data_IF_875389796232
#
_entry.id   IF_875389796232
#
_cell.length_a   1.000
_cell.length_b   1.000
_cell.length_c   1.000
_cell.angle_alpha   90.00
_cell.angle_beta   90.00
_cell.angle_gamma   90.00
#
_symmetry.space_group_name_H-M   'P 1'
#
loop_
_entity.id
_entity.type
_entity.pdbx_description
1 polymer ?
#
# COMPACT_ATOMS: atom_id res chain seq x y z
N UNK A 1 6.83 -12.09 6.64
CA UNK A 1 7.51 -10.97 5.82
C UNK A 1 6.75 -9.23 6.02
N UNK A 2 7.74 -8.44 6.63
CA UNK A 2 6.89 -7.44 6.48
C UNK A 2 6.41 -6.61 5.15
N UNK A 3 5.19 -6.68 5.20
CA UNK A 3 4.42 -5.52 4.25
C UNK A 3 4.63 -4.54 3.56
N UNK A 4 5.61 -4.68 2.40
CA UNK A 4 5.91 -3.62 1.91
C UNK A 4 5.04 -2.04 1.98
N UNK A 5 3.85 -2.71 1.78
CA UNK A 5 2.79 -1.45 1.63
C UNK A 5 2.54 -0.81 3.35
N UNK A 6 2.58 -2.04 3.88
CA UNK A 6 2.52 -1.69 5.53
C UNK A 6 3.41 -0.94 5.78
N UNK A 7 4.68 -1.07 5.47
CA UNK A 7 6.10 -0.35 5.57
C UNK A 7 5.99 1.34 5.28
N UNK A 8 5.77 1.72 4.09
CA UNK A 8 5.69 2.78 3.54
C UNK A 8 4.34 3.57 4.25
N UNK A 9 3.08 2.81 4.68
CA UNK A 9 2.03 3.43 5.69
C UNK A 9 2.75 4.20 6.92
N UNK A 10 3.58 3.26 7.52
CA UNK A 10 4.02 3.33 8.30
C UNK A 10 5.19 4.42 8.95
N UNK A 11 6.39 4.71 7.81
CA UNK A 11 6.90 5.35 7.63
C UNK A 11 6.42 6.65 7.58
N UNK A 12 5.13 7.16 6.73
CA UNK A 12 4.36 7.69 6.62
C UNK A 12 3.37 8.29 7.94
N UNK A 13 3.34 7.51 9.57
CA UNK A 13 2.49 8.10 10.25
C UNK A 13 1.69 7.55 10.28
N UNK A 14 0.86 7.00 8.77
CA UNK A 14 -0.73 7.30 8.65
C UNK A 14 -1.10 5.76 9.24
N UNK A 15 -2.27 6.16 9.91
CA UNK A 15 -3.54 4.72 9.97
C UNK A 15 -3.96 4.31 8.93
N UNK A 16 -4.63 3.51 9.06
CA UNK A 16 -5.04 2.36 7.40
C UNK A 16 -6.00 3.43 6.68
N UNK A 17 -7.21 4.25 7.36
CA UNK A 17 -8.30 4.65 6.79
C UNK A 17 -7.53 6.01 6.01
N UNK A 18 -6.42 7.19 6.86
CA UNK A 18 -5.79 7.81 6.23
C UNK A 18 -5.22 7.24 5.08
N UNK A 19 -4.21 6.14 4.91
CA UNK A 19 -3.73 5.64 3.89
C UNK A 19 -4.62 4.91 2.90
N UNK A 20 -5.65 4.32 2.89
CA UNK A 20 -6.37 3.77 2.17
C UNK A 20 -7.37 5.04 1.08
N UNK A 21 -7.31 6.13 1.97
CA UNK A 21 -8.13 7.31 1.39
C UNK A 21 -7.14 7.62 0.17
N UNK A 22 -6.15 7.84 0.16
CA UNK A 22 -4.78 8.48 -0.43
C UNK A 22 -4.42 7.94 -1.79
N UNK A 23 -4.94 6.38 -1.20
CA UNK A 23 -4.47 5.37 -2.46
C UNK A 23 -5.94 5.24 -3.50
N UNK A 24 -6.63 5.87 -2.77
CA UNK A 24 -8.20 5.92 -3.87
C UNK A 24 -8.59 3.92 -3.24
N UNK A 25 -7.88 3.32 -2.69
CA UNK A 25 -8.86 2.09 -2.34
C UNK A 25 -9.68 2.42 -0.64
N UNK A 26 -10.46 1.09 -0.26
CA UNK A 26 -11.24 1.08 0.93
C UNK A 26 -10.53 0.73 1.80
N UNK A 27 -10.77 0.96 3.22
CA UNK A 27 -9.78 -0.01 4.67
C UNK A 27 -9.78 -1.16 4.40
N UNK A 28 -10.73 -2.27 4.51
CA UNK A 28 -10.84 -3.33 4.19
C UNK A 28 -10.08 -3.89 3.29
N UNK A 29 -9.72 -3.56 1.88
CA UNK A 29 -8.97 -3.74 0.65
C UNK A 29 -7.50 -3.44 1.23
N UNK A 30 -7.47 -2.37 2.20
CA UNK A 30 -6.10 -2.08 2.84
C UNK A 30 -5.75 -2.73 3.33
N UNK A 31 -6.85 -3.37 4.23
CA UNK A 31 -6.54 -4.51 5.18
C UNK A 31 -5.42 -5.68 4.90
N UNK A 32 -6.75 -6.25 4.01
CA UNK A 32 -6.27 -7.74 3.12
C UNK A 32 -5.04 -7.43 2.51
N UNK A 33 -4.64 -6.29 1.60
CA UNK A 33 -3.23 -6.04 0.94
C UNK A 33 -1.93 -6.52 2.06
N UNK A 34 -2.42 -5.70 3.52
CA UNK A 34 -1.45 -5.80 4.15
C UNK A 34 -1.10 -7.13 4.75
N UNK A 35 -2.54 -7.93 4.80
CA UNK A 35 -2.50 -9.35 5.56
C UNK A 35 -1.98 -10.86 3.84
N UNK A 36 -1.48 -10.09 3.17
CA UNK A 36 -0.82 -10.69 1.80
C UNK A 36 -2.08 -11.98 1.23
N UNK A 37 -2.96 -11.76 1.86
CA UNK A 37 -4.55 -12.52 1.45
C UNK A 37 -5.12 -11.74 -0.11
N UNK A 38 -4.23 -10.82 -0.59
CA UNK A 38 -5.13 -10.68 -1.93
C UNK A 38 -3.46 -10.17 -3.15
N UNK A 39 -3.76 -10.65 -4.52
CA UNK A 39 -2.77 -10.25 -5.08
C UNK A 39 -2.78 -8.71 -5.69
N UNK A 40 -1.75 -8.39 -4.87
CA UNK A 40 -1.72 -6.63 -5.23
C UNK A 40 -2.33 -6.10 -6.65
N UNK A 41 -3.05 -5.46 -7.17
CA UNK A 41 -3.33 -5.12 -8.26
C UNK A 41 -2.33 -3.99 -8.83
N UNK A 42 -2.79 -4.06 -10.48
CA UNK A 42 -1.25 -3.24 -10.73
C UNK A 42 -1.85 -1.73 -10.17
N UNK A 43 -3.02 -1.60 -10.23
CA UNK A 43 -3.45 0.15 -9.84
C UNK A 43 -3.62 0.21 -8.81
N UNK A 44 -3.41 -1.39 -7.76
CA UNK A 44 -2.72 -0.59 -6.39
C UNK A 44 -1.53 0.01 -6.14
N UNK A 45 -0.46 -1.19 -6.81
CA UNK A 45 0.88 -0.68 -7.11
C UNK A 45 1.27 0.29 -7.10
N UNK A 46 0.51 0.97 -8.99
CA UNK A 46 0.44 2.06 -9.34
C UNK A 46 0.19 3.76 -8.45
N UNK A 47 -1.00 3.56 -7.54
CA UNK A 47 -1.58 4.89 -6.70
C UNK A 47 -0.32 4.62 -5.32
N UNK A 48 0.50 3.45 -5.72
CA UNK A 48 1.55 3.94 -4.20
C UNK A 48 2.52 4.14 -5.06
N UNK A 49 3.19 4.44 -5.70
CA UNK A 49 4.18 4.95 -6.69
C UNK A 49 3.78 6.48 -6.61
N UNK A 50 2.90 6.34 -7.35
CA UNK A 50 2.29 7.39 -7.68
C UNK A 50 2.14 8.63 -6.47
N UNK A 51 1.70 8.19 -5.34
CA UNK A 51 0.95 9.04 -3.76
C UNK A 51 2.50 9.39 -3.23
N UNK A 52 3.63 8.22 -2.96
CA UNK A 52 4.10 8.11 -1.69
C UNK A 52 5.52 7.91 -2.37
N UNK A 53 6.04 8.74 -3.99
CA UNK A 53 7.44 8.74 -4.91
C UNK A 53 7.97 7.31 -3.98
N UNK A 54 7.40 5.79 -4.42
CA UNK A 54 7.77 5.01 -4.05
C UNK A 54 8.49 4.06 -5.36
N UNK A 55 9.81 3.80 -5.10
CA UNK A 55 10.63 2.93 -6.19
C UNK A 55 9.68 1.84 -6.33
N UNK A 56 9.46 1.32 -7.69
CA UNK A 56 8.79 0.34 -8.06
C UNK A 56 9.20 -0.86 -7.87
N UNK A 57 10.74 -0.93 -8.26
CA UNK A 57 11.43 -2.30 -8.16
C UNK A 57 11.67 -2.55 -6.89
N UNK A 58 11.78 -2.18 -5.97
CA UNK A 58 11.54 -2.36 -4.38
C UNK A 58 10.17 -2.10 -4.29
N UNK A 59 8.80 -2.48 -4.55
CA UNK A 59 8.06 -2.67 -3.98
C UNK A 59 7.51 -4.30 -4.76
N UNK A 60 7.95 -4.26 -5.95
CA UNK A 60 7.48 -5.82 -6.42
C UNK A 60 8.81 -6.62 -6.14
N UNK A 61 9.77 -6.43 -5.89
CA UNK A 61 10.50 -7.45 -5.89
C UNK A 61 11.42 -7.37 -4.40
#
# INVERSE_FOLDING_TARGET
>A
MIDRIRGIRKLNQLNQIEFSQRIGVSQGTLSELEQNKYNRSLETIQANIKVFDVNAAWLLF
#
